data_IF_488186016728
#
_entry.id   IF_488186016728
#
_cell.length_a   1.000
_cell.length_b   1.000
_cell.length_c   1.000
_cell.angle_alpha   90.00
_cell.angle_beta   90.00
_cell.angle_gamma   90.00
#
_symmetry.space_group_name_H-M   'P 1'
#
loop_
_entity.id
_entity.type
_entity.pdbx_description
1 polymer ?
#
# COMPACT_ATOMS: atom_id res chain seq x y z
N UNK A 1 11.35 25.18 58.46
CA UNK A 1 11.44 24.16 57.19
C UNK A 1 10.28 24.42 56.24
N UNK A 2 9.82 24.93 55.22
CA UNK A 2 9.53 24.46 53.91
C UNK A 2 10.08 22.91 52.91
N UNK A 3 9.61 22.48 52.20
CA UNK A 3 8.26 22.44 51.82
C UNK A 3 7.69 21.15 51.57
N UNK A 4 7.00 20.31 51.38
CA UNK A 4 6.07 19.23 51.01
C UNK A 4 6.16 19.26 49.66
N UNK A 5 6.86 18.38 48.68
CA UNK A 5 6.95 17.71 47.38
C UNK A 5 5.84 16.74 46.84
N UNK A 6 4.98 17.61 46.10
CA UNK A 6 4.01 16.83 45.46
C UNK A 6 4.17 15.93 44.23
N UNK A 7 3.55 15.00 43.41
CA UNK A 7 4.06 13.98 42.69
C UNK A 7 3.77 14.65 41.31
N UNK A 8 4.45 15.46 40.48
CA UNK A 8 4.23 16.49 39.60
C UNK A 8 3.21 15.95 38.83
N UNK A 9 2.60 16.69 37.91
CA UNK A 9 1.46 16.47 36.71
C UNK A 9 2.65 15.59 35.45
N UNK A 10 2.54 14.90 35.02
CA UNK A 10 3.04 13.99 33.78
C UNK A 10 2.48 14.84 32.85
N UNK A 11 3.02 15.79 32.46
CA UNK A 11 2.14 16.74 31.12
C UNK A 11 2.39 15.33 29.69
N UNK A 12 1.12 15.80 29.57
CA UNK A 12 0.61 14.73 28.09
C UNK A 12 1.46 16.04 27.22
N UNK A 13 2.37 15.12 26.88
CA UNK A 13 3.25 15.47 25.70
C UNK A 13 2.13 15.21 24.38
N UNK A 14 1.86 16.46 23.75
CA UNK A 14 0.98 16.49 22.56
C UNK A 14 1.48 15.76 21.51
N UNK A 15 0.85 14.64 21.05
CA UNK A 15 0.99 14.27 19.90
C UNK A 15 1.79 14.61 18.84
N UNK A 16 3.09 14.07 18.34
CA UNK A 16 3.67 14.84 17.32
C UNK A 16 3.30 15.26 16.37
N UNK A 17 2.81 16.05 15.67
CA UNK A 17 1.77 16.58 14.61
C UNK A 17 3.25 16.37 12.82
N UNK A 18 2.88 15.73 12.68
CA UNK A 18 3.50 14.84 11.41
C UNK A 18 2.90 15.78 10.61
N UNK A 19 3.96 16.95 9.77
CA UNK A 19 3.47 17.50 8.58
C UNK A 19 2.69 17.07 7.55
N UNK A 20 2.44 15.77 7.22
CA UNK A 20 2.01 14.84 6.44
C UNK A 20 0.74 14.42 6.87
N UNK A 21 0.26 14.66 8.14
CA UNK A 21 -1.03 14.31 8.60
C UNK A 21 -2.65 14.76 7.95
N UNK A 22 -1.84 16.23 8.10
CA UNK A 22 -2.80 17.61 6.88
C UNK A 22 -3.57 17.21 6.10
N UNK A 23 -2.32 16.94 5.32
CA UNK A 23 -2.79 16.93 3.97
C UNK A 23 -3.52 15.59 3.64
N UNK A 24 -2.87 14.62 4.19
CA UNK A 24 -3.89 13.34 3.92
C UNK A 24 -5.09 13.37 4.83
N UNK A 25 -5.58 14.02 5.79
CA UNK A 25 -6.96 14.28 6.86
C UNK A 25 -7.47 15.08 5.51
N UNK A 26 -6.97 15.95 4.73
CA UNK A 26 -8.38 17.00 3.85
C UNK A 26 -8.77 15.46 2.64
N UNK A 27 -8.19 14.56 2.15
CA UNK A 27 -8.34 13.51 1.30
C UNK A 27 -9.14 12.42 1.83
N UNK A 28 -8.71 11.88 2.43
CA UNK A 28 -9.39 11.12 3.91
C UNK A 28 -11.35 11.51 4.22
N UNK A 29 -11.01 12.79 4.45
CA UNK A 29 -12.15 13.22 4.21
C UNK A 29 -13.29 13.49 3.17
N UNK A 30 -12.63 13.43 2.16
CA UNK A 30 -13.30 13.42 0.23
C UNK A 30 -13.87 12.43 0.31
N UNK A 31 -12.91 11.21 0.59
CA UNK A 31 -13.29 9.83 0.40
C UNK A 31 -14.36 9.21 1.34
N UNK A 32 -14.46 9.53 2.40
CA UNK A 32 -15.35 8.94 3.50
C UNK A 32 -17.19 10.13 3.46
N UNK A 33 -16.93 11.27 2.55
CA UNK A 33 -17.97 12.16 2.66
C UNK A 33 -18.52 11.83 1.03
N UNK A 34 -17.67 11.62 0.10
CA UNK A 34 -18.40 11.17 -1.30
C UNK A 34 -18.75 9.38 -1.16
N UNK A 35 -18.24 8.24 -0.62
CA UNK A 35 -18.94 7.32 0.15
C UNK A 35 -20.39 7.59 1.01
N UNK A 36 -20.11 8.32 2.40
CA UNK A 36 -21.20 8.57 3.21
C UNK A 36 -22.64 7.93 2.41
N UNK A 37 -23.00 7.88 1.66
CA UNK A 37 -24.71 7.67 1.06
C UNK A 37 -24.25 6.37 0.61
N UNK A 38 -23.52 6.00 -0.25
CA UNK A 38 -23.48 4.27 -0.01
C UNK A 38 -23.26 3.83 0.89
N UNK A 39 -22.46 4.05 2.23
CA UNK A 39 -22.10 3.19 3.79
C UNK A 39 -23.40 3.36 4.43
N UNK A 40 -23.98 4.43 3.79
CA UNK A 40 -25.18 4.71 5.04
C UNK A 40 -26.64 3.63 4.63
N UNK A 41 -26.50 3.36 3.26
CA UNK A 41 -27.37 2.38 2.72
C UNK A 41 -27.20 0.78 2.14
N UNK A 42 -26.05 0.51 2.71
CA UNK A 42 -25.04 -0.81 2.68
C UNK A 42 -25.58 -1.54 4.32
N UNK A 43 -26.38 -2.76 3.05
CA UNK A 43 -27.07 -3.71 3.95
C UNK A 43 -26.62 -4.81 4.25
N UNK A 44 -25.35 -5.21 2.98
CA UNK A 44 -25.16 -6.67 3.00
C UNK A 44 -23.72 -6.95 4.02
N UNK A 45 -23.13 -5.63 4.09
CA UNK A 45 -21.92 -5.68 4.83
C UNK A 45 -21.61 -5.17 5.61
N UNK A 46 -21.22 -5.27 6.85
CA UNK A 46 -20.87 -4.21 7.98
C UNK A 46 -19.77 -4.70 8.54
N UNK A 47 -19.42 -3.24 9.24
CA UNK A 47 -17.60 -3.41 9.91
C UNK A 47 -17.98 -4.01 11.42
N UNK A 48 -17.38 -5.23 11.78
CA UNK A 48 -17.13 -5.67 12.91
C UNK A 48 -16.28 -4.54 13.93
N UNK A 49 -17.27 -3.78 14.50
CA UNK A 49 -16.33 -2.62 15.80
C UNK A 49 -15.26 -3.78 16.75
N UNK A 50 -16.25 -4.42 17.28
CA UNK A 50 -15.72 -5.64 17.87
C UNK A 50 -14.35 -6.46 18.02
N UNK A 51 -14.27 -6.72 16.89
CA UNK A 51 -13.00 -7.20 15.81
C UNK A 51 -12.03 -6.21 15.88
N UNK A 52 -12.51 -4.99 15.21
CA UNK A 52 -11.11 -3.99 15.02
C UNK A 52 -10.66 -4.03 16.39
N UNK A 53 -11.49 -3.58 17.60
CA UNK A 53 -10.88 -2.97 18.86
C UNK A 53 -10.26 -4.48 19.46
N UNK A 54 -10.35 -5.55 19.14
CA UNK A 54 -9.74 -6.78 19.99
C UNK A 54 -8.47 -7.08 18.44
N UNK A 55 -8.14 -6.60 17.50
CA UNK A 55 -7.47 -6.28 16.62
C UNK A 55 -6.44 -5.48 17.28
N UNK A 56 -6.64 -4.43 17.56
CA UNK A 56 -6.05 -3.03 18.12
C UNK A 56 -5.30 -4.01 19.65
N UNK A 57 -5.91 -4.26 20.17
CA UNK A 57 -5.74 -4.83 21.95
C UNK A 57 -5.24 -6.26 21.69
N UNK A 58 -4.81 -6.62 20.58
CA UNK A 58 -3.83 -7.71 20.20
C UNK A 58 -2.55 -7.48 19.57
N UNK A 59 -2.31 -6.20 19.38
CA UNK A 59 -1.69 -5.46 18.72
C UNK A 59 -0.43 -5.07 19.45
N UNK A 60 0.89 -5.79 19.70
CA UNK A 60 1.72 -4.94 20.64
C UNK A 60 2.85 -3.77 19.68
N UNK A 61 2.97 -3.15 21.10
CA UNK A 61 3.92 -2.01 20.35
C UNK A 61 4.95 -2.12 19.55
N UNK A 62 6.00 -3.05 19.85
CA UNK A 62 6.91 -3.86 18.87
C UNK A 62 6.63 -4.52 17.80
N UNK A 63 4.95 -5.17 17.31
CA UNK A 63 4.66 -6.02 15.91
C UNK A 63 3.99 -3.89 15.50
N UNK A 64 4.02 -3.35 15.94
CA UNK A 64 3.43 -1.78 15.66
C UNK A 64 4.72 -1.35 14.76
N UNK A 65 5.93 -1.56 15.51
CA UNK A 65 7.49 -0.76 15.41
C UNK A 65 7.81 -1.58 14.02
N UNK A 66 7.63 -2.81 14.02
CA UNK A 66 7.92 -4.12 12.99
C UNK A 66 7.25 -3.42 11.72
N UNK A 67 6.20 -3.18 11.64
CA UNK A 67 4.99 -2.91 10.54
C UNK A 67 5.31 -1.40 9.79
N UNK A 68 5.56 -0.71 11.01
CA UNK A 68 6.56 0.88 10.50
C UNK A 68 7.37 1.35 10.00
N UNK A 69 8.24 -0.16 10.23
CA UNK A 69 10.00 0.07 10.33
C UNK A 69 10.08 0.03 8.03
N UNK A 70 11.58 0.63 8.05
CA UNK A 70 11.52 0.24 6.67
C UNK A 70 11.78 -1.06 6.28
N UNK A 71 11.42 -2.60 7.37
CA UNK A 71 12.22 -3.51 7.27
C UNK A 71 10.81 -4.23 6.79
N UNK A 72 9.49 -3.48 7.01
CA UNK A 72 8.55 -3.83 6.74
C UNK A 72 8.11 -3.76 5.25
N UNK A 73 8.67 -3.81 4.30
CA UNK A 73 8.99 -3.93 2.83
C UNK A 73 9.61 -4.69 2.59
N UNK A 74 8.47 -5.80 2.01
CA UNK A 74 8.87 -7.09 1.93
C UNK A 74 9.86 -7.25 0.25
N UNK A 75 10.84 -7.34 0.74
CA UNK A 75 12.10 -7.45 -0.52
C UNK A 75 11.95 -8.59 -1.45
N UNK A 76 11.46 -9.69 -0.72
CA UNK A 76 11.64 -10.94 -1.42
C UNK A 76 10.73 -10.66 -2.48
N UNK A 77 9.61 -10.48 -2.51
CA UNK A 77 8.59 -10.08 -3.72
C UNK A 77 8.64 -8.46 -4.32
N UNK A 78 9.19 -7.76 -3.58
CA UNK A 78 9.76 -6.33 -4.13
C UNK A 78 10.67 -6.06 -4.84
N UNK A 79 11.14 -5.29 -6.22
CA UNK A 79 12.26 -4.94 -6.60
C UNK A 79 12.60 -3.72 -5.27
N UNK A 80 14.22 -3.48 -5.01
CA UNK A 80 14.65 -2.49 -4.30
C UNK A 80 16.24 -2.05 -4.34
N UNK A 81 15.96 -1.17 -5.43
CA UNK A 81 17.27 -0.41 -5.35
C UNK A 81 18.10 0.01 -4.53
N UNK A 82 17.51 0.52 -3.71
CA UNK A 82 17.26 2.12 -2.79
C UNK A 82 17.26 3.51 -3.73
N UNK A 83 16.86 3.14 -5.04
CA UNK A 83 17.19 4.64 -5.78
C UNK A 83 15.65 4.81 -6.59
N UNK A 84 15.64 6.02 -7.31
CA UNK A 84 14.40 5.81 -8.80
C UNK A 84 13.99 5.13 -9.27
N UNK A 85 14.56 3.71 -9.34
CA UNK A 85 14.34 2.45 -10.09
C UNK A 85 13.10 2.20 -9.19
N UNK A 86 13.47 1.82 -8.21
CA UNK A 86 12.54 1.56 -6.83
C UNK A 86 10.89 2.34 -6.89
N UNK A 87 10.88 3.42 -6.88
CA UNK A 87 9.92 4.35 -6.99
C UNK A 87 9.21 4.01 -8.49
N UNK A 88 10.01 3.80 -9.55
CA UNK A 88 9.00 3.62 -10.54
C UNK A 88 8.67 2.04 -10.94
N UNK A 89 9.33 1.39 -10.27
CA UNK A 89 8.62 0.03 -10.09
C UNK A 89 7.42 -0.52 -9.32
N UNK A 90 7.19 1.08 -8.23
CA UNK A 90 6.28 0.98 -7.17
C UNK A 90 5.27 1.54 -7.96
N UNK A 91 5.35 2.55 -8.63
CA UNK A 91 4.16 3.04 -9.57
C UNK A 91 3.48 2.59 -10.65
N UNK A 92 4.70 1.49 -11.16
CA UNK A 92 4.27 0.60 -12.07
C UNK A 92 3.49 -0.35 -11.57
N UNK A 93 4.16 -1.40 -10.81
CA UNK A 93 2.60 -1.94 -9.86
C UNK A 93 1.77 -1.53 -9.39
N UNK A 94 1.53 -0.43 -8.37
CA UNK A 94 0.51 0.06 -8.65
C UNK A 94 -0.89 0.37 -9.50
N UNK A 95 -0.23 1.02 -10.96
CA UNK A 95 -0.87 1.13 -11.78
C UNK A 95 -1.44 -0.20 -12.29
N UNK A 96 -0.84 -1.00 -12.37
CA UNK A 96 -1.25 -2.15 -13.05
C UNK A 96 -2.11 -3.11 -11.53
N UNK A 97 -1.39 -2.83 -10.69
CA UNK A 97 -2.36 -3.64 -9.48
C UNK A 97 -3.99 -2.90 -9.64
N UNK A 98 -4.84 -4.29 -9.38
CA UNK A 98 -6.53 -4.19 -9.32
C UNK A 98 -6.67 -5.13 -8.49
N UNK A 99 -7.54 -4.68 -7.47
CA UNK A 99 -8.09 -4.78 -6.58
C UNK A 99 -8.66 -6.45 -6.96
N UNK A 100 -9.88 -6.91 -8.15
CA UNK A 100 -10.19 -8.02 -8.17
C UNK A 100 -9.45 -9.11 -9.71
N UNK A 101 -8.65 -9.51 -9.72
CA UNK A 101 -8.32 -10.31 -10.71
C UNK A 101 -9.13 -11.58 -11.10
N UNK A 102 -9.83 -11.35 -11.98
CA UNK A 102 -10.57 -12.88 -12.17
C UNK A 102 -9.90 -13.92 -12.44
N UNK A 103 -8.76 -14.12 -12.34
CA UNK A 103 -7.86 -15.21 -12.24
C UNK A 103 -7.74 -15.58 -10.62
N UNK A 104 -8.07 -16.62 -9.97
CA UNK A 104 -8.25 -17.08 -9.05
C UNK A 104 -6.56 -17.20 -8.06
N UNK A 105 -6.08 -17.64 -9.31
CA UNK A 105 -4.12 -17.30 -8.41
C UNK A 105 -3.80 -16.52 -9.34
N UNK A 106 -4.00 -15.69 -10.05
CA UNK A 106 -3.52 -13.97 -10.05
C UNK A 106 -3.46 -13.46 -9.21
N UNK A 107 -2.59 -12.94 -7.84
CA UNK A 107 -2.85 -12.19 -7.37
C UNK A 107 -1.62 -10.94 -6.94
N UNK A 108 -1.34 -10.43 -6.29
CA UNK A 108 -0.67 -8.82 -6.24
C UNK A 108 0.79 -9.81 -5.91
N UNK A 109 1.42 -10.49 -5.18
CA UNK A 109 2.08 -10.94 -5.17
C UNK A 109 2.96 -11.50 -6.56
N UNK A 110 2.13 -12.10 -7.31
CA UNK A 110 2.19 -12.45 -8.90
C UNK A 110 2.69 -11.73 -9.83
N UNK A 111 2.09 -10.14 -9.58
CA UNK A 111 2.46 -8.94 -9.91
C UNK A 111 3.83 -8.53 -9.54
N UNK A 112 3.98 -8.32 -8.24
CA UNK A 112 5.11 -7.65 -7.63
C UNK A 112 6.15 -8.55 -8.15
N UNK A 113 6.16 -9.62 -8.23
CA UNK A 113 7.24 -10.99 -8.13
C UNK A 113 7.28 -10.75 -9.84
N UNK A 114 6.63 -10.83 -10.99
CA UNK A 114 6.81 -10.92 -12.07
C UNK A 114 8.01 -9.28 -12.78
N UNK A 115 6.96 -8.39 -11.97
CA UNK A 115 7.69 -6.61 -12.71
C UNK A 115 9.08 -6.76 -12.16
N UNK A 116 9.10 -6.90 -10.79
CA UNK A 116 10.62 -7.14 -10.08
C UNK A 116 11.15 -8.21 -11.24
N UNK A 117 11.34 -8.88 -11.72
CA UNK A 117 11.77 -10.32 -12.56
C UNK A 117 12.01 -9.46 -13.74
N UNK A 118 11.23 -8.91 -14.33
CA UNK A 118 11.59 -7.99 -15.81
C UNK A 118 12.34 -6.90 -15.66
N UNK A 119 12.65 -6.26 -14.01
CA UNK A 119 13.40 -5.78 -13.78
C UNK A 119 15.35 -5.87 -13.44
N UNK A 120 14.78 -7.03 -12.83
CA UNK A 120 16.32 -7.49 -12.39
C UNK A 120 17.05 -8.37 -13.69
N UNK A 121 16.02 -8.55 -15.07
CA UNK A 121 16.65 -9.08 -16.11
C UNK A 121 17.14 -7.83 -17.17
N UNK A 122 16.22 -6.84 -17.18
CA UNK A 122 16.13 -5.32 -17.97
C UNK A 122 16.22 -4.27 -16.96
N UNK A 123 17.01 -3.90 -16.85
CA UNK A 123 16.77 -2.45 -16.21
C UNK A 123 16.28 -1.32 -16.48
N UNK A 124 16.17 -1.23 -18.05
CA UNK A 124 15.18 -0.24 -19.20
C UNK A 124 13.70 -1.06 -19.29
N UNK A 125 13.53 -1.60 -18.50
CA UNK A 125 11.96 -2.81 -18.94
C UNK A 125 11.06 -2.04 -18.32
N UNK A 126 10.95 -0.75 -17.43
CA UNK A 126 10.02 0.38 -17.12
C UNK A 126 10.44 1.81 -17.88
N UNK A 127 11.28 2.20 -18.73
CA UNK A 127 11.74 3.32 -18.99
C UNK A 127 10.49 4.31 -19.67
N UNK A 128 10.13 5.33 -19.31
CA UNK A 128 9.24 5.82 -19.55
C UNK A 128 8.96 6.06 -21.25
N UNK A 129 9.65 5.94 -22.22
CA UNK A 129 9.56 5.66 -23.76
C UNK A 129 9.17 4.19 -24.10
N UNK A 130 9.34 3.50 -23.11
CA UNK A 130 8.98 1.91 -23.41
C UNK A 130 7.55 1.91 -22.81
N UNK A 131 7.21 2.55 -21.33
CA UNK A 131 5.97 2.50 -21.18
C UNK A 131 4.80 3.61 -21.92
N UNK A 132 5.50 4.39 -22.80
CA UNK A 132 4.39 5.33 -22.82
C UNK A 132 3.68 4.46 -24.59
N UNK A 133 4.36 3.70 -24.84
CA UNK A 133 3.99 2.65 -26.04
C UNK A 133 3.66 1.22 -26.08
N UNK A 134 3.54 0.85 -24.45
CA UNK A 134 3.34 -0.35 -24.48
C UNK A 134 1.77 -0.94 -25.03
N UNK A 135 1.32 -2.16 -24.95
CA UNK A 135 0.20 -2.93 -25.62
C UNK A 135 0.22 -4.11 -24.51
N UNK A 136 -1.03 -4.61 -24.70
CA UNK A 136 -1.45 -5.39 -23.75
C UNK A 136 -0.25 -6.51 -23.52
N UNK A 137 0.27 -7.52 -24.70
CA UNK A 137 1.72 -8.19 -25.45
C UNK A 137 3.09 -7.63 -24.51
N UNK A 138 2.93 -6.49 -24.45
CA UNK A 138 4.02 -5.84 -23.14
C UNK A 138 4.24 -5.81 -21.85
N UNK A 139 2.42 -5.58 -21.34
CA UNK A 139 2.14 -5.96 -20.09
C UNK A 139 1.92 -7.51 -19.95
N UNK A 140 1.64 -7.80 -20.35
CA UNK A 140 1.64 -9.88 -20.36
C UNK A 140 3.29 -10.23 -20.37
N UNK A 141 4.15 -9.87 -21.22
CA UNK A 141 5.44 -9.73 -20.84
C UNK A 141 6.24 -9.92 -19.64
N UNK A 142 6.35 -8.40 -19.14
CA UNK A 142 6.40 -8.16 -17.83
C UNK A 142 6.29 -8.47 -16.91
N UNK A 143 4.87 -9.34 -17.21
CA UNK A 143 4.20 -9.98 -15.65
C UNK A 143 4.61 -11.50 -15.73
N UNK A 144 4.97 -12.06 -16.94
CA UNK A 144 5.25 -12.85 -17.05
C UNK A 144 4.27 -14.52 -16.39
N UNK A 145 3.54 -13.90 -16.65
CA UNK A 145 2.16 -14.84 -16.14
C UNK A 145 1.87 -16.25 -16.68
N UNK A 146 2.47 -16.52 -17.39
CA UNK A 146 2.48 -17.51 -18.47
C UNK A 146 0.80 -18.25 -19.12
N UNK A 147 -0.35 -17.34 -18.36
CA UNK A 147 -1.63 -17.50 -18.98
C UNK A 147 -1.50 -16.08 -19.25
N UNK A 148 -2.99 -16.06 -20.14
CA UNK A 148 -3.79 -14.53 -20.62
C UNK A 148 -3.50 -13.55 -19.44
N UNK A 149 -3.17 -12.80 -19.23
CA UNK A 149 -3.40 -11.61 -18.44
C UNK A 149 -4.63 -10.49 -18.35
N UNK A 150 -5.18 -10.73 -17.61
CA UNK A 150 -7.09 -10.47 -17.68
C UNK A 150 -6.88 -8.78 -17.99
N UNK A 151 -7.70 -8.56 -18.87
CA UNK A 151 -7.72 -6.60 -19.27
C UNK A 151 -6.09 -6.10 -19.31
N UNK A 152 -5.22 -7.00 -20.37
CA UNK A 152 -3.72 -6.76 -20.91
C UNK A 152 -3.22 -5.24 -21.43
N UNK A 153 -5.04 -5.37 -22.43
CA UNK A 153 -4.56 -3.91 -23.22
C UNK A 153 -5.16 -2.85 -22.48
N UNK A 154 -5.98 -2.75 -21.60
CA UNK A 154 -6.75 -1.81 -20.62
C UNK A 154 -5.42 -1.26 -19.64
N UNK A 155 -4.64 -2.17 -19.67
CA UNK A 155 -3.64 -1.88 -18.38
C UNK A 155 -2.37 -1.46 -19.29
N UNK A 156 -2.20 -1.42 -20.59
CA UNK A 156 -0.97 -1.05 -21.26
C UNK A 156 -1.09 1.06 -21.42
#
# INVERSE_FOLDING_TARGET
MKDSETPGDVAQSAPSTWPLASSLESSNNVVRTSTEFVASQAVHVQIDQKAINKAVDEFSLDKLKELTSPKAFNKDIHFVDGGPLTVQYLLVVDALNFCFWPDEELEYEQLSVGIKRALESDPTALSAERLLRATGADVAALLGWGREVPLQEERA
#
